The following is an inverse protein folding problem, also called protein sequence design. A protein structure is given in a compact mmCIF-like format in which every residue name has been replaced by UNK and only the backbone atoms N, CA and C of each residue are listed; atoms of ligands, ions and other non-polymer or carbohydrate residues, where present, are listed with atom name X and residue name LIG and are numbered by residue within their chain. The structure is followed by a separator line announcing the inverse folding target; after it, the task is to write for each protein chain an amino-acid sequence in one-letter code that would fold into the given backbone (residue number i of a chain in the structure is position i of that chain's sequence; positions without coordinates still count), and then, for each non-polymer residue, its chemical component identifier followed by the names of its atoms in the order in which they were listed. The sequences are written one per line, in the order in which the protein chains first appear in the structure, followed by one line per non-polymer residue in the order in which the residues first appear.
data_IF_300612624725
#
_entry.id   IF_300612624725
#
_cell.length_a   1.000
_cell.length_b   1.000
_cell.length_c   1.000
_cell.angle_alpha   90.00
_cell.angle_beta   90.00
_cell.angle_gamma   90.00
#
_symmetry.space_group_name_H-M   'P 1'
#
loop_
_entity.id
_entity.type
_entity.pdbx_description
1 polymer ?
#
# COMPACT_ATOMS: atom_id res chain seq x y z
N UNK A 1 -68.82 -51.43 -21.99
CA UNK A 1 -67.53 -51.61 -20.78
C UNK A 1 -66.55 -51.21 -21.53
N UNK A 2 -65.70 -50.36 -20.60
CA UNK A 2 -64.40 -49.81 -20.86
C UNK A 2 -64.42 -48.21 -20.85
N UNK A 3 -63.96 -48.62 -19.05
CA UNK A 3 -63.85 -47.04 -18.96
C UNK A 3 -62.82 -45.78 -18.88
N UNK A 4 -63.26 -45.06 -19.57
CA UNK A 4 -62.23 -43.53 -19.90
C UNK A 4 -60.98 -43.77 -18.72
N UNK A 5 -59.61 -43.54 -18.69
CA UNK A 5 -58.69 -43.21 -18.30
C UNK A 5 -58.63 -41.81 -17.35
N UNK A 6 -59.51 -41.71 -15.67
CA UNK A 6 -59.07 -40.56 -15.36
C UNK A 6 -57.81 -39.67 -15.67
N UNK A 7 -58.01 -37.97 -15.19
CA UNK A 7 -57.07 -37.26 -14.92
C UNK A 7 -56.43 -37.68 -13.26
N UNK A 8 -55.05 -38.18 -13.23
CA UNK A 8 -54.45 -37.97 -12.44
C UNK A 8 -53.25 -37.17 -12.39
N UNK A 9 -53.47 -36.33 -11.85
CA UNK A 9 -52.27 -35.12 -10.82
C UNK A 9 -51.07 -35.32 -11.26
N UNK A 10 -50.75 -34.01 -11.83
CA UNK A 10 -49.34 -33.06 -11.39
C UNK A 10 -48.63 -33.24 -9.46
N UNK A 11 -47.57 -34.39 -9.51
CA UNK A 11 -46.72 -34.50 -8.63
C UNK A 11 -45.02 -34.09 -8.99
N UNK A 12 -45.08 -32.91 -8.70
CA UNK A 12 -43.50 -32.40 -8.17
C UNK A 12 -42.57 -33.24 -7.17
N UNK A 13 -41.87 -33.22 -7.14
CA UNK A 13 -40.68 -33.88 -5.81
C UNK A 13 -40.02 -35.23 -6.46
N UNK A 14 -38.78 -34.87 -7.17
CA UNK A 14 -37.96 -35.46 -7.13
C UNK A 14 -36.70 -34.67 -7.07
N UNK A 15 -36.03 -34.24 -5.88
CA UNK A 15 -35.09 -33.37 -5.47
C UNK A 15 -33.61 -33.53 -6.03
N UNK A 16 -33.53 -35.00 -6.89
CA UNK A 16 -31.91 -35.72 -7.62
C UNK A 16 -32.18 -35.19 -9.11
N UNK A 17 -33.13 -34.71 -9.77
CA UNK A 17 -33.10 -34.70 -11.00
C UNK A 17 -32.49 -33.04 -11.69
N UNK A 18 -31.88 -32.07 -10.70
CA UNK A 18 -31.46 -30.71 -11.13
C UNK A 18 -29.83 -31.02 -11.38
N UNK A 19 -28.98 -31.89 -10.87
CA UNK A 19 -27.54 -32.23 -11.00
C UNK A 19 -27.47 -32.02 -12.60
N UNK A 20 -27.81 -31.68 -13.23
CA UNK A 20 -27.78 -32.23 -14.80
C UNK A 20 -26.99 -31.09 -15.58
N UNK A 21 -27.03 -29.85 -14.50
CA UNK A 21 -27.14 -27.99 -15.19
C UNK A 21 -25.77 -27.64 -14.93
N UNK A 22 -25.28 -28.19 -13.91
CA UNK A 22 -23.85 -28.35 -13.58
C UNK A 22 -22.46 -29.18 -15.11
N UNK A 23 -22.16 -28.15 -15.80
CA UNK A 23 -21.42 -28.78 -16.86
C UNK A 23 -20.24 -28.41 -15.93
N UNK A 24 -19.09 -29.12 -15.21
CA UNK A 24 -17.94 -28.46 -15.00
C UNK A 24 -17.25 -28.21 -15.82
N UNK A 25 -16.44 -26.94 -16.18
CA UNK A 25 -15.91 -26.28 -17.25
C UNK A 25 -14.67 -27.86 -17.49
N UNK A 26 -15.05 -28.49 -18.58
CA UNK A 26 -14.34 -29.71 -19.23
C UNK A 26 -12.94 -29.54 -20.14
N UNK A 27 -12.16 -28.97 -19.62
CA UNK A 27 -11.42 -28.61 -20.30
C UNK A 27 -10.76 -30.00 -21.30
N UNK A 28 -11.60 -29.45 -22.98
CA UNK A 28 -11.08 -30.57 -24.12
C UNK A 28 -9.42 -31.06 -23.98
N UNK A 29 -8.84 -31.88 -22.96
CA UNK A 29 -7.73 -32.64 -23.61
C UNK A 29 -7.79 -33.72 -24.29
N UNK A 30 -9.07 -33.79 -24.87
CA UNK A 30 -9.10 -35.02 -25.68
C UNK A 30 -8.17 -35.42 -27.22
N UNK A 31 -7.33 -34.32 -27.21
CA UNK A 31 -6.41 -34.32 -28.68
C UNK A 31 -5.00 -34.51 -28.62
N UNK A 32 -4.67 -34.94 -27.06
CA UNK A 32 -3.30 -35.02 -26.54
C UNK A 32 -2.78 -36.33 -25.65
N UNK A 33 -2.36 -37.31 -26.31
CA UNK A 33 -2.13 -39.07 -25.95
C UNK A 33 -1.22 -39.11 -24.07
N UNK A 34 -2.06 -37.86 -23.18
CA UNK A 34 -1.31 -37.49 -21.92
C UNK A 34 -1.43 -38.46 -20.85
N UNK A 35 -0.96 -39.18 -20.35
CA UNK A 35 -1.06 -39.94 -18.95
C UNK A 35 -1.73 -39.26 -18.22
N UNK A 36 -3.01 -39.88 -17.27
CA UNK A 36 -3.98 -39.00 -17.07
C UNK A 36 -3.22 -38.75 -15.30
N UNK A 37 -2.26 -39.42 -14.90
CA UNK A 37 -1.15 -38.28 -13.57
C UNK A 37 -0.36 -37.29 -14.31
N UNK A 38 -0.19 -37.25 -15.23
CA UNK A 38 0.24 -35.90 -16.03
C UNK A 38 -0.54 -34.60 -16.25
N UNK A 39 -1.96 -35.27 -16.11
CA UNK A 39 -2.81 -34.08 -16.86
C UNK A 39 -3.33 -33.26 -15.45
N UNK A 40 -3.52 -34.28 -14.23
CA UNK A 40 -3.38 -33.81 -12.98
C UNK A 40 -2.68 -32.83 -12.40
N UNK A 41 -1.49 -33.17 -12.65
CA UNK A 41 0.05 -32.51 -12.37
C UNK A 41 -0.01 -31.19 -12.64
N UNK A 42 -0.36 -31.19 -14.20
CA UNK A 42 -0.25 -29.91 -14.88
C UNK A 42 -1.65 -29.26 -14.58
N UNK A 43 -2.69 -29.37 -14.16
CA UNK A 43 -3.62 -28.64 -13.60
C UNK A 43 -3.39 -28.07 -12.04
N UNK A 44 -3.05 -28.68 -11.26
CA UNK A 44 -2.51 -28.14 -10.17
C UNK A 44 -1.56 -27.37 -10.06
N UNK A 45 -0.44 -27.77 -11.13
CA UNK A 45 0.64 -26.51 -11.19
C UNK A 45 -0.15 -25.29 -11.68
N UNK A 46 -0.90 -25.06 -13.14
CA UNK A 46 -1.46 -24.12 -13.55
C UNK A 46 -1.91 -23.12 -12.62
N UNK A 47 -3.41 -23.93 -11.44
CA UNK A 47 -3.84 -23.58 -10.19
C UNK A 47 -3.29 -22.98 -9.43
N UNK A 48 -2.04 -23.29 -9.12
CA UNK A 48 -1.16 -22.93 -8.21
C UNK A 48 -0.15 -21.75 -8.58
N UNK A 49 0.26 -21.40 -9.78
CA UNK A 49 1.04 -20.51 -10.37
C UNK A 49 -0.24 -19.53 -10.85
N UNK A 50 -1.72 -19.65 -10.98
CA UNK A 50 -2.39 -18.75 -11.06
C UNK A 50 -2.62 -18.33 -9.90
N UNK A 51 -2.85 -18.66 -8.88
CA UNK A 51 -3.24 -18.28 -7.42
C UNK A 51 -1.61 -16.96 -6.94
N UNK A 52 -0.98 -17.91 -7.10
CA UNK A 52 0.19 -17.12 -6.71
C UNK A 52 0.00 -15.59 -7.22
N UNK A 53 0.30 -16.14 -8.88
CA UNK A 53 0.27 -14.59 -9.64
C UNK A 53 -0.90 -13.66 -9.33
N UNK A 54 -2.18 -14.22 -9.10
CA UNK A 54 -3.22 -13.08 -8.68
C UNK A 54 -2.76 -12.30 -6.69
N UNK A 55 -2.65 -13.55 -6.02
CA UNK A 55 -2.01 -12.72 -4.97
C UNK A 55 -0.70 -11.95 -4.98
N UNK A 56 -0.02 -12.14 -5.79
CA UNK A 56 1.24 -11.12 -6.29
C UNK A 56 0.50 -9.81 -6.70
N UNK A 57 -0.45 -9.76 -7.73
CA UNK A 57 -0.92 -8.81 -8.52
C UNK A 57 -1.80 -8.28 -7.30
N UNK A 58 -2.44 -8.87 -6.78
CA UNK A 58 -3.42 -8.27 -5.55
C UNK A 58 -2.74 -7.25 -4.77
N UNK A 59 -1.15 -8.32 -4.32
CA UNK A 59 -0.57 -6.97 -2.78
C UNK A 59 0.22 -6.24 -3.61
N UNK A 60 0.85 -6.42 -5.11
CA UNK A 60 1.51 -5.53 -5.56
C UNK A 60 0.50 -4.18 -6.16
N UNK A 61 -0.87 -4.60 -6.43
CA UNK A 61 -1.64 -3.50 -6.66
C UNK A 61 -2.24 -2.69 -5.44
N UNK A 62 -2.08 -3.27 -4.26
CA UNK A 62 -2.67 -3.03 -2.31
C UNK A 62 -1.53 -1.69 -2.60
N UNK A 63 -0.07 -2.71 -2.99
CA UNK A 63 1.14 -1.69 -2.27
C UNK A 63 1.38 -0.24 -2.86
N UNK A 64 0.74 -0.49 -4.72
CA UNK A 64 0.56 0.77 -5.45
C UNK A 64 -0.38 1.57 -5.58
N UNK A 65 -1.31 1.26 -4.70
CA UNK A 65 -2.63 1.75 -4.71
C UNK A 65 -2.65 2.67 -3.33
N UNK A 66 -1.88 2.15 -2.29
CA UNK A 66 -1.47 2.79 -1.27
C UNK A 66 0.03 4.17 -1.49
N UNK A 67 0.93 3.53 -2.85
CA UNK A 67 1.90 4.52 -3.09
C UNK A 67 1.42 5.36 -4.09
N UNK A 68 0.40 5.28 -4.96
CA UNK A 68 -0.29 5.81 -5.98
C UNK A 68 -1.41 7.38 -5.02
N UNK A 69 -1.95 6.92 -4.00
CA UNK A 69 -2.96 7.66 -3.31
C UNK A 69 -2.14 8.59 -2.49
N UNK A 70 -1.21 8.70 -2.25
CA UNK A 70 0.10 9.50 -1.13
C UNK A 70 0.92 10.11 -2.10
N UNK A 71 0.98 10.17 -2.97
CA UNK A 71 1.80 11.53 -4.14
C UNK A 71 0.70 12.84 -3.70
N UNK A 72 -0.69 12.99 -4.08
CA UNK A 72 -1.39 14.34 -3.80
C UNK A 72 -1.52 15.13 -3.40
N UNK A 73 -1.01 15.11 -1.94
CA UNK A 73 -0.48 16.40 -1.11
C UNK A 73 0.48 16.77 -1.19
N UNK A 74 0.34 18.72 -1.49
CA UNK A 74 1.76 18.69 -1.79
C UNK A 74 1.69 20.44 -0.88
N UNK A 75 1.38 20.07 0.66
CA UNK A 75 1.54 21.06 1.19
C UNK A 75 2.04 20.71 2.52
N UNK A 76 3.36 20.10 2.29
CA UNK A 76 4.25 19.47 3.78
C UNK A 76 5.68 20.02 3.26
N UNK A 77 6.77 19.10 3.50
CA UNK A 77 8.01 19.17 3.76
C UNK A 77 8.46 18.86 2.51
N UNK A 78 9.29 20.41 2.09
CA UNK A 78 10.35 19.89 0.90
C UNK A 78 10.74 18.81 0.65
N UNK A 79 10.97 18.22 -0.32
CA UNK A 79 11.48 16.66 -0.38
C UNK A 79 12.90 16.30 -0.54
N UNK A 80 13.75 17.70 -0.54
CA UNK A 80 15.12 17.56 -0.40
C UNK A 80 15.38 17.77 1.02
N UNK A 81 14.60 18.17 1.67
CA UNK A 81 14.47 17.88 3.35
C UNK A 81 14.53 16.74 3.84
N UNK A 82 13.32 15.86 3.20
CA UNK A 82 12.98 14.92 3.71
C UNK A 82 14.15 13.57 2.88
N UNK A 83 14.60 13.99 1.93
CA UNK A 83 15.76 13.05 1.31
C UNK A 83 17.26 12.86 2.01
N UNK A 84 17.29 14.21 3.02
CA UNK A 84 18.16 14.52 3.57
C UNK A 84 18.10 13.22 4.71
N UNK A 85 16.55 12.86 5.07
CA UNK A 85 16.95 11.98 6.22
C UNK A 85 17.33 10.84 5.90
N UNK A 86 18.34 10.36 7.48
CA UNK A 86 19.51 9.14 7.41
C UNK A 86 18.18 7.76 7.22
N UNK A 87 19.26 7.20 6.29
CA UNK A 87 18.60 5.83 5.83
C UNK A 87 19.36 4.52 6.48
N UNK A 88 18.65 3.07 6.89
CA UNK A 88 19.84 2.13 7.28
C UNK A 88 19.75 0.72 6.50
N UNK A 89 19.88 0.07 6.43
CA UNK A 89 19.42 -1.22 5.41
C UNK A 89 18.66 -2.22 6.99
N UNK A 90 17.78 -2.89 7.07
CA UNK A 90 16.97 -3.24 8.07
C UNK A 90 17.96 -4.41 9.12
N UNK A 91 18.35 -5.34 7.83
CA UNK A 91 19.33 -6.56 8.35
C UNK A 91 20.28 -6.04 9.32
N UNK A 92 21.22 -4.49 9.27
CA UNK A 92 21.92 -4.02 10.17
C UNK A 92 21.50 -3.95 11.34
N UNK A 93 20.65 -3.41 12.08
CA UNK A 93 19.58 -3.03 13.25
C UNK A 93 19.07 -3.89 13.87
N UNK A 94 18.32 -5.14 13.13
CA UNK A 94 17.40 -5.95 13.20
C UNK A 94 18.03 -6.84 14.76
N UNK A 95 19.23 -6.89 15.00
CA UNK A 95 19.81 -7.74 16.20
C UNK A 95 19.12 -6.92 17.53
N UNK A 96 19.30 -5.63 17.53
CA UNK A 96 19.70 -4.01 18.51
C UNK A 96 18.06 -4.37 19.48
N UNK A 97 16.88 -5.11 18.39
CA UNK A 97 15.42 -4.83 19.30
C UNK A 97 14.94 -3.67 19.43
N UNK A 98 15.41 -2.27 19.27
CA UNK A 98 15.36 -1.11 19.19
C UNK A 98 14.51 -0.66 18.03
N UNK A 99 13.84 -1.09 17.17
CA UNK A 99 13.06 -1.06 16.07
C UNK A 99 12.07 -1.43 15.37
N UNK A 100 11.22 -0.98 15.07
CA UNK A 100 9.54 -1.36 15.00
C UNK A 100 9.74 -3.05 13.67
N UNK A 101 9.50 -3.74 13.42
CA UNK A 101 9.34 -4.83 12.71
C UNK A 101 8.24 -4.51 11.24
N UNK A 102 7.81 -3.68 11.50
CA UNK A 102 6.71 -3.03 10.69
C UNK A 102 6.68 -1.59 10.28
N UNK A 103 6.12 -1.13 9.09
CA UNK A 103 6.27 0.02 8.75
C UNK A 103 4.70 0.48 9.38
N UNK A 104 4.40 1.31 10.38
CA UNK A 104 3.07 2.17 10.97
C UNK A 104 2.61 2.63 9.90
N UNK A 105 3.41 2.66 8.71
CA UNK A 105 2.70 3.46 7.54
C UNK A 105 1.77 2.82 6.47
N UNK A 106 2.70 1.58 5.88
CA UNK A 106 1.76 0.68 4.75
C UNK A 106 1.34 -0.71 5.76
N UNK A 107 1.37 -0.54 7.10
CA UNK A 107 1.65 -2.10 7.86
C UNK A 107 1.92 -3.26 7.37
N UNK A 108 2.94 -2.86 6.76
CA UNK A 108 4.19 -4.11 6.55
C UNK A 108 5.24 -4.89 7.04
N UNK A 109 5.47 -5.65 6.96
CA UNK A 109 6.73 -6.32 7.96
C UNK A 109 8.05 -6.01 7.27
N UNK A 110 9.32 -5.41 7.69
CA UNK A 110 9.89 -4.77 7.22
C UNK A 110 10.91 -6.34 6.70
N UNK A 111 11.39 -6.31 5.48
CA UNK A 111 12.31 -6.96 4.79
C UNK A 111 14.13 -7.12 4.98
N UNK A 112 15.21 -8.07 5.42
CA UNK A 112 16.33 -8.06 5.65
C UNK A 112 17.06 -7.05 4.81
N UNK A 113 16.50 -7.16 3.73
CA UNK A 113 17.41 -6.22 2.37
C UNK A 113 16.50 -4.91 2.14
N UNK A 114 15.47 -4.51 3.11
CA UNK A 114 15.15 -3.48 2.78
C UNK A 114 15.57 -1.92 3.33
N UNK A 115 15.88 -1.13 2.65
CA UNK A 115 16.46 0.11 3.27
C UNK A 115 15.54 1.11 3.88
N UNK A 116 15.51 1.85 4.89
CA UNK A 116 14.12 2.01 5.80
C UNK A 116 15.20 3.49 6.11
N UNK A 117 14.19 4.67 6.37
CA UNK A 117 14.32 6.04 6.68
C UNK A 117 13.70 5.88 8.35
N UNK A 118 14.63 6.74 9.10
CA UNK A 118 14.86 7.20 10.23
C UNK A 118 14.49 9.18 10.45
N UNK A 119 13.48 9.17 11.47
CA UNK A 119 13.16 10.21 12.04
C UNK A 119 14.25 11.10 13.05
N UNK A 120 14.94 11.24 12.83
CA UNK A 120 16.25 11.75 13.87
C UNK A 120 15.70 12.11 15.24
N UNK A 121 13.98 13.26 15.20
CA UNK A 121 14.39 13.62 16.26
C UNK A 121 13.15 12.64 17.15
N UNK A 122 12.79 11.35 17.03
CA UNK A 122 11.94 10.74 17.33
C UNK A 122 12.49 8.86 17.17
N UNK A 123 13.21 9.06 16.24
CA UNK A 123 13.69 7.08 16.60
C UNK A 123 12.89 6.12 15.69
N UNK A 124 11.61 7.21 15.03
CA UNK A 124 11.06 6.27 14.45
C UNK A 124 11.25 6.09 13.32
N UNK A 125 10.96 4.82 12.60
CA UNK A 125 11.46 4.04 11.14
C UNK A 125 10.13 3.19 10.49
N UNK A 126 10.62 4.03 9.04
CA UNK A 126 9.45 3.82 7.71
C UNK A 126 10.19 3.23 6.90
N UNK A 127 9.52 3.12 5.64
CA UNK A 127 10.13 2.92 4.05
C UNK A 127 10.39 4.45 3.46
N UNK A 128 11.18 4.41 3.02
CA UNK A 128 11.50 5.85 2.87
C UNK A 128 10.48 6.43 1.65
N UNK A 129 9.82 6.13 0.79
CA UNK A 129 8.53 5.72 0.11
C UNK A 129 7.23 6.18 0.58
N UNK A 130 6.97 5.59 1.81
CA UNK A 130 6.17 5.76 2.62
C UNK A 130 6.20 7.24 3.33
N UNK A 131 7.15 7.34 4.55
CA UNK A 131 7.34 8.35 5.21
C UNK A 131 7.66 9.59 4.08
N UNK A 132 8.22 10.30 3.23
CA UNK A 132 8.12 10.89 1.92
C UNK A 132 6.75 11.21 1.51
N UNK A 133 5.78 10.32 1.18
CA UNK A 133 4.22 10.53 1.08
C UNK A 133 3.68 10.92 1.92
N UNK A 134 4.09 10.56 3.44
CA UNK A 134 3.03 11.30 4.29
C UNK A 134 3.69 12.99 4.66
N UNK A 135 4.82 13.06 4.80
CA UNK A 135 5.28 14.03 4.74
C UNK A 135 5.39 15.28 3.86
N UNK A 136 4.92 14.90 2.51
CA UNK A 136 4.61 15.80 1.37
C UNK A 136 3.59 16.95 2.02
N UNK A 137 2.92 15.79 3.35
CA UNK A 137 1.07 16.39 3.62
C UNK A 137 1.39 16.75 4.57
N UNK A 138 2.46 16.72 5.68
CA UNK A 138 2.54 16.95 6.69
C UNK A 138 3.64 17.09 7.82
N UNK A 139 4.27 17.99 8.82
CA UNK A 139 5.20 17.92 9.46
C UNK A 139 5.41 17.39 10.51
N UNK A 140 4.46 15.91 10.73
CA UNK A 140 4.23 14.84 12.02
C UNK A 140 4.78 13.63 12.11
N UNK A 141 5.67 13.08 12.88
CA UNK A 141 5.61 11.90 12.75
C UNK A 141 4.11 10.59 12.86
N UNK A 142 4.04 9.76 12.42
CA UNK A 142 3.06 9.29 12.19
C UNK A 142 2.46 8.58 13.19
N UNK A 143 3.98 8.29 14.39
CA UNK A 143 3.51 7.45 15.47
C UNK A 143 3.59 8.81 16.68
N UNK A 144 4.35 9.31 16.51
CA UNK A 144 4.39 10.13 18.24
C UNK A 144 3.69 11.35 18.27
N UNK A 145 3.68 11.76 17.03
CA UNK A 145 3.41 13.14 16.18
C UNK A 145 4.38 14.03 16.63
N UNK A 146 5.74 13.92 16.92
CA UNK A 146 6.38 14.53 16.92
C UNK A 146 6.74 15.59 16.12
N UNK A 147 6.42 17.17 16.25
CA UNK A 147 7.10 18.09 14.60
C UNK A 147 8.22 18.03 14.31
N UNK A 148 8.38 17.76 13.08
CA UNK A 148 9.90 17.88 12.41
C UNK A 148 9.79 19.02 11.49
N UNK A 149 9.32 19.89 11.57
CA UNK A 149 9.37 21.05 10.86
C UNK A 149 10.91 21.47 10.96
N UNK A 150 11.81 22.15 10.63
CA UNK A 150 12.87 22.71 10.51
C UNK A 150 12.30 23.82 11.46
N UNK A 151 13.13 24.04 12.55
CA UNK A 151 12.91 25.52 13.54
C UNK A 151 13.43 26.62 13.21
N UNK A 152 13.48 27.75 12.98
CA UNK A 152 14.18 28.97 12.38
C UNK A 152 15.02 29.26 13.78
N UNK A 153 15.86 28.39 13.61
CA UNK A 153 17.45 28.66 15.02
C UNK A 153 17.62 29.63 14.27
N UNK A 154 17.59 31.18 14.61
CA UNK A 154 18.50 32.01 15.06
C UNK A 154 19.52 32.55 13.86
N UNK A 155 19.38 33.12 13.14
CA UNK A 155 19.85 34.61 12.43
C UNK A 155 19.12 35.69 13.31
N UNK A 156 19.41 36.50 14.14
CA UNK A 156 19.11 37.62 14.51
C UNK A 156 20.31 38.48 14.24
N UNK A 157 20.20 39.16 13.31
CA UNK A 157 21.05 40.68 13.18
C UNK A 157 20.64 41.48 14.09
N UNK A 158 20.93 41.71 15.16
CA UNK A 158 20.72 42.47 16.72
C UNK A 158 21.15 43.80 15.99
N UNK A 159 20.29 44.80 16.37
CA UNK A 159 19.96 46.21 15.74
C UNK A 159 21.21 47.24 15.85
N UNK A 160 20.88 48.14 14.54
CA UNK A 160 21.86 49.27 14.65
C UNK A 160 20.93 50.70 14.71
N UNK A 161 21.30 50.92 15.87
CA UNK A 161 20.62 52.27 16.38
C UNK A 161 21.10 53.95 15.75
N UNK A 162 19.51 54.32 15.72
CA UNK A 162 19.28 55.81 15.83
C UNK A 162 20.70 56.50 14.43
N UNK A 163 19.97 57.27 13.24
CA UNK A 163 20.11 58.94 12.98
C UNK A 163 18.95 59.43 12.96
N UNK A 164 18.67 59.88 13.01
CA UNK A 164 17.64 61.46 12.90
C UNK A 164 18.29 62.36 12.04
N UNK A 165 17.53 62.47 10.73
CA UNK A 165 17.58 63.71 10.23
C UNK A 165 15.66 64.08 9.84
N UNK A 166 15.60 64.77 10.60
CA UNK A 166 14.12 65.42 10.49
C UNK A 166 14.42 66.63 9.23
N UNK A 167 13.96 66.64 7.91
CA UNK A 167 13.86 67.48 7.41
C UNK A 167 12.69 67.04 5.94
N UNK A 168 11.64 67.52 6.01
CA UNK A 168 10.67 68.69 5.82
C UNK A 168 10.65 69.02 4.30
N UNK A 169 9.40 69.31 3.47
CA UNK A 169 9.39 69.73 2.35
C UNK A 169 9.96 69.01 1.14
N UNK A 170 8.72 68.87 0.17
CA UNK A 170 7.95 68.86 -0.96
C UNK A 170 6.92 67.64 -1.12
N UNK A 171 5.78 68.09 -0.88
CA UNK A 171 4.74 68.29 -1.44
C UNK A 171 3.92 68.16 -2.81
N UNK A 172 2.99 67.97 -2.69
CA UNK A 172 1.85 68.02 -3.80
C UNK A 172 1.89 67.30 -5.19
N UNK A 173 1.23 66.05 -5.51
CA UNK A 173 -0.20 65.78 -6.28
C UNK A 173 -0.95 65.07 -6.32
#
# INVERSE_FOLDING_TARGET
MALHPSYAAAQADSPYAVAQAYSPMRFSYDKIKLNPPLAIIIEYSLIGTFIIIMGCVSVLLTQHCIRRHRRLAYTGLDPSIIDALPTFVYSEIKKDGMISLECAVCLNEFENAETLRLLPKCCHVFHPDCIEAWLSAHFTCPVCRSNLAPKPDAVEPEPADSVGVNDSILDVF
#
